data_IF_496251096903
#
_entry.id   IF_496251096903
#
_cell.length_a   1.000
_cell.length_b   1.000
_cell.length_c   1.000
_cell.angle_alpha   90.00
_cell.angle_beta   90.00
_cell.angle_gamma   90.00
#
_symmetry.space_group_name_H-M   'P 1'
#
loop_
_entity.id
_entity.type
_entity.pdbx_description
1 polymer ?
#
# COMPACT_ATOMS: atom_id res chain seq x y z
N UNK A 1 7.18 4.92 10.29
CA UNK A 1 6.81 4.24 9.00
C UNK A 1 5.57 3.42 10.01
N UNK A 2 4.68 3.17 8.73
CA UNK A 2 3.71 2.49 9.35
C UNK A 2 3.85 1.06 8.03
N UNK A 3 3.26 0.14 8.53
CA UNK A 3 2.98 -1.31 7.34
C UNK A 3 1.33 -1.62 7.34
N UNK A 4 0.72 -1.44 6.66
CA UNK A 4 -0.61 -2.30 6.27
C UNK A 4 -0.87 -3.38 5.84
N UNK A 5 -0.86 -4.25 6.29
CA UNK A 5 -1.26 -5.84 5.81
C UNK A 5 -2.81 -6.16 5.93
N UNK A 6 -3.10 -6.15 4.19
CA UNK A 6 -4.20 -6.91 3.85
C UNK A 6 -4.12 -8.78 3.43
N UNK A 7 -5.11 -9.39 4.12
CA UNK A 7 -4.99 -10.64 3.53
C UNK A 7 -6.49 -11.14 2.45
N UNK A 8 -7.30 -10.48 2.06
CA UNK A 8 -8.03 -10.42 1.42
C UNK A 8 -8.59 -8.97 0.69
N UNK A 9 -9.52 -8.80 -0.18
CA UNK A 9 -9.97 -7.53 -0.71
C UNK A 9 -11.19 -7.71 -1.57
N UNK A 10 -11.87 -8.06 -0.79
CA UNK A 10 -13.27 -8.89 -1.53
C UNK A 10 -14.41 -7.48 -1.80
N UNK A 11 -14.52 -6.63 -1.23
CA UNK A 11 -14.69 -5.02 -1.56
C UNK A 11 -13.75 -4.11 -2.13
N UNK A 12 -13.68 -4.05 -3.25
CA UNK A 12 -12.83 -3.13 -3.99
C UNK A 12 -13.32 -2.04 -4.16
N UNK A 13 -14.18 -1.20 -3.81
CA UNK A 13 -14.74 0.28 -3.39
C UNK A 13 -14.32 0.58 -2.04
N UNK A 14 -14.12 0.07 -1.04
CA UNK A 14 -13.73 0.07 0.22
C UNK A 14 -11.96 -0.16 0.29
N UNK A 15 -11.56 -0.20 -0.51
CA UNK A 15 -10.49 -0.49 -0.79
C UNK A 15 -9.58 0.76 -1.39
N UNK A 16 -10.59 1.29 -2.13
CA UNK A 16 -9.95 2.08 -3.29
C UNK A 16 -10.20 3.68 -2.63
N UNK A 17 -11.53 4.01 -1.71
CA UNK A 17 -11.32 4.52 -0.35
C UNK A 17 -10.42 4.85 0.81
N UNK A 18 -10.11 3.56 0.53
CA UNK A 18 -8.38 3.74 1.45
C UNK A 18 -7.18 4.61 0.74
N UNK A 19 -7.05 3.96 -0.35
CA UNK A 19 -6.17 4.16 -1.43
C UNK A 19 -6.38 5.61 -1.59
N UNK A 20 -7.26 6.43 -1.39
CA UNK A 20 -7.66 7.71 -1.81
C UNK A 20 -7.62 8.69 -0.59
N UNK A 21 -7.68 7.80 0.62
CA UNK A 21 -7.91 8.51 2.08
C UNK A 21 -5.87 8.64 2.17
N UNK A 22 -5.66 7.85 1.60
CA UNK A 22 -3.79 7.97 2.36
C UNK A 22 -3.32 8.73 1.41
N UNK A 23 -3.92 8.85 -0.12
CA UNK A 23 -3.16 9.78 -0.71
C UNK A 23 -3.30 11.44 -0.14
N UNK A 24 -4.68 11.62 -0.24
CA UNK A 24 -5.17 12.97 0.45
C UNK A 24 -4.72 13.19 2.14
N UNK A 25 -3.86 12.12 2.91
CA UNK A 25 -3.16 12.47 3.86
C UNK A 25 -1.89 12.49 3.55
N UNK A 26 -1.77 12.63 2.68
CA UNK A 26 -0.14 12.74 2.07
C UNK A 26 0.69 11.79 2.45
N UNK A 27 0.37 10.37 2.51
CA UNK A 27 1.66 9.41 2.91
C UNK A 27 2.01 9.17 1.93
N UNK A 28 3.47 8.68 1.82
CA UNK A 28 4.05 8.09 1.12
C UNK A 28 4.18 6.74 0.97
N UNK A 29 3.29 6.27 -0.02
CA UNK A 29 2.96 4.50 -0.36
C UNK A 29 4.48 4.34 -0.99
N UNK A 30 5.50 3.37 -0.31
CA UNK A 30 6.86 3.37 -0.26
C UNK A 30 6.68 1.88 -1.96
N UNK A 31 7.20 1.86 -2.62
CA UNK A 31 7.74 0.64 -3.17
C UNK A 31 8.57 0.00 -1.71
N UNK A 32 9.10 -1.25 -2.61
CA UNK A 32 9.87 -2.70 -1.77
C UNK A 32 11.27 -1.99 -1.87
N UNK A 33 11.73 -1.72 -3.09
CA UNK A 33 12.97 -0.79 -3.64
C UNK A 33 13.21 0.45 -2.51
N UNK A 34 12.35 1.32 -2.41
CA UNK A 34 12.08 2.73 -2.01
C UNK A 34 12.23 2.27 -0.52
N UNK A 35 11.52 1.23 -0.15
CA UNK A 35 11.95 1.31 1.47
C UNK A 35 12.80 0.64 1.86
N UNK A 36 13.38 -0.25 1.17
CA UNK A 36 15.29 -0.97 1.03
C UNK A 36 16.01 0.19 1.49
N UNK A 37 16.24 1.39 0.56
CA UNK A 37 16.73 2.82 0.18
C UNK A 37 17.13 3.28 1.63
N UNK A 38 15.33 3.66 1.96
CA UNK A 38 15.31 4.55 2.90
C UNK A 38 15.64 3.53 4.36
N UNK A 39 14.97 2.39 4.47
CA UNK A 39 15.48 1.77 5.61
C UNK A 39 17.13 1.93 5.96
N UNK A 40 17.87 1.48 4.88
CA UNK A 40 19.42 1.10 5.13
C UNK A 40 20.12 2.86 5.15
N UNK A 41 19.14 3.48 4.31
CA UNK A 41 19.95 4.98 4.59
C UNK A 41 19.18 5.78 5.88
N UNK A 42 18.16 5.04 6.76
CA UNK A 42 17.93 5.46 7.96
C UNK A 42 17.25 6.55 7.71
N UNK A 43 16.61 6.97 6.31
CA UNK A 43 15.63 8.20 5.65
C UNK A 43 14.36 7.85 6.18
N UNK A 44 13.66 6.99 7.26
CA UNK A 44 12.05 6.83 6.97
C UNK A 44 11.14 7.76 8.29
N UNK A 45 10.52 7.91 7.35
CA UNK A 45 10.09 8.77 8.12
C UNK A 45 8.74 8.55 8.48
N UNK A 46 7.47 8.89 9.40
CA UNK A 46 6.17 9.14 9.93
C UNK A 46 5.11 9.10 8.95
N UNK A 47 5.57 9.78 7.89
CA UNK A 47 4.41 9.97 6.36
C UNK A 47 4.93 8.63 5.63
N UNK A 48 5.79 7.35 6.09
CA UNK A 48 5.92 6.92 5.03
C UNK A 48 5.46 5.53 5.28
N UNK A 49 4.53 4.56 4.16
CA UNK A 49 3.93 3.32 4.69
C UNK A 49 3.99 2.26 3.38
N UNK A 50 3.97 1.31 3.79
CA UNK A 50 4.26 -0.26 3.14
C UNK A 50 3.05 -0.31 2.71
N UNK A 51 2.23 -1.26 2.02
CA UNK A 51 1.47 -2.10 1.94
C UNK A 51 1.70 -3.27 1.63
N UNK A 52 1.41 -4.68 2.59
CA UNK A 52 1.36 -5.36 1.79
C UNK A 52 0.09 -6.63 2.15
N UNK A 53 0.32 -7.86 1.40
CA UNK A 53 -0.52 -8.53 0.94
C UNK A 53 -0.13 -10.35 1.66
N UNK A 54 -0.69 -10.83 2.28
CA UNK A 54 -0.66 -11.94 2.45
C UNK A 54 -1.27 -13.23 1.95
N UNK A 55 -0.73 -14.85 2.05
CA UNK A 55 -1.83 -16.00 1.98
C UNK A 55 -1.58 -16.12 -0.10
N UNK A 56 -2.12 -15.08 -0.34
CA UNK A 56 -1.61 -15.02 -2.28
C UNK A 56 -3.26 -15.00 -2.62
N UNK A 57 -3.93 -14.36 -1.94
CA UNK A 57 -5.55 -14.51 -1.77
C UNK A 57 -5.87 -13.95 -3.61
N UNK A 58 -6.39 -14.72 -4.29
CA UNK A 58 -7.35 -14.04 -5.78
C UNK A 58 -7.88 -12.61 -5.75
N UNK A 59 -8.28 -12.70 -4.89
CA UNK A 59 -9.37 -10.93 -4.92
C UNK A 59 -8.28 -10.14 -4.87
N UNK A 60 -6.76 -10.09 -3.97
CA UNK A 60 -6.06 -9.39 -3.97
C UNK A 60 -5.41 -9.03 -5.55
N UNK A 61 -5.48 -9.54 -6.22
CA UNK A 61 -5.18 -9.51 -8.17
C UNK A 61 -6.36 -9.22 -8.65
N UNK A 62 -7.48 -9.59 -8.28
CA UNK A 62 -9.01 -9.17 -8.95
C UNK A 62 -8.85 -7.76 -8.70
N UNK A 63 -8.75 -7.50 -7.15
CA UNK A 63 -10.03 -6.34 -7.05
C UNK A 63 -8.52 -5.41 -7.07
N UNK A 64 -7.74 -5.59 -6.04
CA UNK A 64 -6.64 -4.93 -5.36
C UNK A 64 -5.67 -3.90 -6.47
N UNK A 65 -5.22 -5.07 -7.20
CA UNK A 65 -4.21 -4.67 -8.14
C UNK A 65 -4.28 -3.71 -9.45
N UNK A 66 -5.83 -3.76 -9.68
CA UNK A 66 -6.06 -2.52 -10.97
C UNK A 66 -6.22 -0.89 -10.06
N UNK A 67 -6.68 -1.18 -9.09
CA UNK A 67 -6.56 -0.18 -8.11
C UNK A 67 -5.23 0.58 -7.58
N UNK A 68 -4.50 -0.37 -6.93
CA UNK A 68 -2.98 -0.02 -6.72
C UNK A 68 -2.69 0.95 -8.11
N UNK A 69 -2.42 0.12 -9.26
CA UNK A 69 -2.40 1.01 -11.07
C UNK A 69 -2.34 1.89 -11.10
N UNK A 70 -3.90 2.41 -10.65
CA UNK A 70 -4.71 3.99 -10.77
C UNK A 70 -3.52 4.77 -9.70
N UNK A 71 -3.58 4.68 -8.57
CA UNK A 71 -2.83 5.22 -7.78
C UNK A 71 -1.30 5.30 -7.60
N UNK A 72 -0.67 4.84 -8.61
CA UNK A 72 0.92 4.52 -8.76
C UNK A 72 1.59 5.82 -10.08
#
# INVERSE_FOLDING_TARGET
>A
MKVLTYHKVEDAENFERQMIFLKRKKYNVLSLDEFRAKYFSGSLTSRDLLITFDDGEYSVFQNAMPILKKYN
#
